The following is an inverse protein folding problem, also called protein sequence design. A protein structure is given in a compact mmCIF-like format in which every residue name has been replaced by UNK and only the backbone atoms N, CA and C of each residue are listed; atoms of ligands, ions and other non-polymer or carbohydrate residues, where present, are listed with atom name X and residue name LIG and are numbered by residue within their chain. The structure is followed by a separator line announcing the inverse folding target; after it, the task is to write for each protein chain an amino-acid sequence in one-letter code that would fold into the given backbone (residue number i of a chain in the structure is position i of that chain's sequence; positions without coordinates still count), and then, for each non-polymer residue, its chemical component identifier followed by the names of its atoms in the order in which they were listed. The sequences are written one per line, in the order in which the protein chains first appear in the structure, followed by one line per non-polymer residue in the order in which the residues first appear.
data_IF_670838733286
#
_entry.id   IF_670838733286
#
_cell.length_a   1.000
_cell.length_b   1.000
_cell.length_c   1.000
_cell.angle_alpha   90.00
_cell.angle_beta   90.00
_cell.angle_gamma   90.00
#
_symmetry.space_group_name_H-M   'P 1'
#
loop_
_entity.id
_entity.type
_entity.pdbx_description
1 polymer ?
#
# COMPACT_ATOMS: atom_id res chain seq x y z
N UNK A 1 12.82 -7.08 13.55
CA UNK A 1 12.03 -5.76 13.92
C UNK A 1 11.90 -5.17 12.67
N UNK A 2 12.47 -4.90 11.49
CA UNK A 2 12.56 -4.02 10.09
C UNK A 2 11.17 -4.96 9.70
N UNK A 3 11.49 -6.10 9.86
CA UNK A 3 10.57 -7.24 8.88
C UNK A 3 9.35 -6.84 9.13
N UNK A 4 8.31 -6.27 9.96
CA UNK A 4 6.93 -5.20 10.24
C UNK A 4 6.39 -3.74 9.62
N UNK A 5 7.72 -3.43 9.68
CA UNK A 5 7.59 -1.89 8.69
C UNK A 5 7.03 -2.40 7.29
N UNK A 6 6.55 -1.55 6.84
CA UNK A 6 5.69 -2.07 5.36
C UNK A 6 6.06 -0.93 4.54
N UNK A 7 7.82 -1.09 4.36
CA UNK A 7 8.15 0.24 3.22
C UNK A 7 7.93 0.13 2.07
N UNK A 8 7.15 -0.84 0.93
CA UNK A 8 6.62 -0.62 0.22
C UNK A 8 5.05 -0.01 -0.01
N UNK A 9 4.75 0.10 0.99
CA UNK A 9 3.46 1.88 0.87
C UNK A 9 4.05 2.76 1.26
N UNK A 10 5.38 3.25 1.93
CA UNK A 10 5.75 4.53 2.12
C UNK A 10 6.63 4.72 1.02
N UNK A 11 6.13 6.35 1.25
CA UNK A 11 6.46 7.42 -0.34
C UNK A 11 8.18 6.87 -0.75
N UNK A 12 8.09 6.96 -2.24
CA UNK A 12 9.47 7.26 -2.59
C UNK A 12 10.31 8.08 -1.79
N UNK A 13 9.88 9.48 -2.01
CA UNK A 13 10.82 10.37 -1.48
C UNK A 13 11.57 9.93 -0.36
N UNK A 14 10.66 9.56 0.58
CA UNK A 14 11.21 9.28 2.17
C UNK A 14 12.09 8.26 2.25
N UNK A 15 11.68 6.92 0.95
CA UNK A 15 12.67 6.21 1.24
C UNK A 15 13.99 6.21 0.90
N UNK A 16 13.99 7.35 -0.08
CA UNK A 16 15.47 7.56 -0.38
C UNK A 16 16.03 8.39 0.34
N UNK A 17 15.68 9.33 0.99
CA UNK A 17 15.99 10.73 1.64
C UNK A 17 16.25 10.07 3.57
N UNK A 18 15.22 9.31 3.94
CA UNK A 18 15.60 9.13 5.24
C UNK A 18 15.71 7.66 5.53
N UNK A 19 15.03 6.77 5.16
CA UNK A 19 15.27 5.22 5.40
C UNK A 19 16.96 4.52 4.62
N UNK A 20 17.10 5.40 3.67
CA UNK A 20 18.43 5.10 3.06
C UNK A 20 19.67 5.31 3.88
N UNK A 21 19.42 6.32 4.14
CA UNK A 21 20.46 6.68 4.99
C UNK A 21 20.68 6.55 6.88
N UNK A 22 19.45 5.82 7.04
CA UNK A 22 19.20 4.83 8.21
C UNK A 22 20.36 3.76 9.05
N UNK A 23 21.24 4.11 9.66
CA UNK A 23 21.87 3.10 10.97
C UNK A 23 21.52 1.45 10.35
N UNK A 24 20.97 1.51 11.33
CA UNK A 24 20.20 0.33 11.58
C UNK A 24 19.93 -0.32 10.02
N UNK A 25 19.41 0.40 8.77
CA UNK A 25 19.26 -0.09 7.63
C UNK A 25 20.35 -0.39 6.74
N UNK A 26 21.54 0.31 7.00
CA UNK A 26 22.90 0.05 6.62
C UNK A 26 23.81 -1.14 7.26
N UNK A 27 23.68 -1.40 8.33
CA UNK A 27 24.39 -1.99 8.95
C UNK A 27 23.80 -3.44 9.03
N UNK A 28 22.63 -3.97 8.44
CA UNK A 28 21.57 -5.12 8.09
C UNK A 28 21.55 -5.40 6.55
N UNK A 29 21.95 -6.90 6.68
CA UNK A 29 21.93 -7.44 4.67
C UNK A 29 20.43 -7.10 4.88
N UNK A 30 19.86 -7.82 5.39
CA UNK A 30 18.37 -7.81 5.41
C UNK A 30 17.41 -6.41 5.20
N UNK A 31 17.95 -5.30 5.95
CA UNK A 31 17.33 -4.23 5.97
C UNK A 31 17.66 -3.40 4.09
N UNK A 32 18.44 -3.93 3.66
CA UNK A 32 19.32 -3.81 1.82
C UNK A 32 17.84 -3.97 1.46
N UNK A 33 17.85 -5.50 1.00
CA UNK A 33 16.85 -6.31 0.70
C UNK A 33 15.42 -5.68 0.64
N UNK A 34 15.02 -5.67 1.83
CA UNK A 34 13.62 -4.53 2.41
C UNK A 34 13.99 -3.68 1.03
N UNK A 35 14.87 -2.31 1.28
CA UNK A 35 14.63 -1.22 0.77
C UNK A 35 14.57 -1.62 -0.87
N UNK A 36 15.17 -2.53 -1.41
CA UNK A 36 15.18 -3.22 -3.17
C UNK A 36 14.00 -3.37 -3.14
N UNK A 37 13.44 -4.47 -2.03
CA UNK A 37 12.05 -4.57 -2.42
C UNK A 37 11.06 -3.50 -3.10
N UNK A 38 11.04 -2.34 -1.90
CA UNK A 38 10.46 -1.21 -1.79
C UNK A 38 10.10 -0.32 -3.27
N UNK A 39 11.58 -0.37 -3.20
CA UNK A 39 12.26 0.43 -4.47
C UNK A 39 11.14 -0.08 -5.54
N UNK A 40 11.32 -1.36 -5.96
CA UNK A 40 10.88 -2.39 -6.82
C UNK A 40 9.50 -2.23 -7.23
N UNK A 41 8.44 -2.73 -5.98
CA UNK A 41 7.20 -2.10 -5.71
C UNK A 41 7.16 -0.32 -6.43
N UNK A 42 7.75 0.28 -6.45
CA UNK A 42 7.86 1.72 -6.62
C UNK A 42 8.10 1.99 -8.28
N UNK A 43 8.98 1.44 -8.64
CA UNK A 43 9.12 1.29 -10.39
C UNK A 43 8.45 0.69 -10.87
N UNK A 44 7.74 -0.54 -10.63
CA UNK A 44 6.58 -1.71 -11.05
C UNK A 44 5.64 -1.45 -11.00
N UNK A 45 4.66 -0.20 -11.31
CA UNK A 45 3.30 -0.26 -11.19
C UNK A 45 2.51 -1.37 -11.61
N UNK A 46 2.83 -1.68 -12.82
CA UNK A 46 2.16 -3.06 -13.69
C UNK A 46 2.45 -4.26 -13.25
N UNK A 47 3.32 -4.57 -12.92
CA UNK A 47 3.53 -5.92 -11.91
C UNK A 47 2.71 -5.90 -10.00
N UNK A 48 2.21 -4.70 -9.94
CA UNK A 48 2.20 -4.62 -8.35
C UNK A 48 1.05 -5.98 -7.77
N UNK A 49 0.16 -6.30 -8.98
CA UNK A 49 -0.33 -7.47 -8.78
C UNK A 49 0.38 -8.75 -8.25
N UNK A 50 1.26 -8.90 -8.97
CA UNK A 50 2.46 -9.98 -9.15
C UNK A 50 2.64 -9.67 -7.66
N UNK A 51 3.21 -8.87 -7.16
CA UNK A 51 3.91 -8.50 -6.07
C UNK A 51 2.73 -8.22 -4.67
N UNK A 52 2.03 -9.28 -4.55
CA UNK A 52 0.71 -9.05 -3.23
C UNK A 52 1.42 -9.37 -2.62
N UNK A 53 2.31 -9.10 -1.04
CA UNK A 53 2.49 -9.69 -0.24
C UNK A 53 2.10 -8.74 1.10
N UNK A 54 2.08 -9.31 2.37
CA UNK A 54 1.38 -8.76 3.54
C UNK A 54 1.91 -7.24 3.90
N UNK A 55 3.26 -7.38 2.89
CA UNK A 55 3.81 -5.64 2.98
C UNK A 55 3.87 -4.60 2.07
N UNK A 56 2.78 -5.15 1.19
CA UNK A 56 2.22 -4.73 -0.06
C UNK A 56 0.81 -4.08 -0.11
N UNK A 57 0.37 -4.86 0.96
CA UNK A 57 -1.23 -4.80 1.25
C UNK A 57 -1.37 -3.98 2.67
N UNK A 58 -2.20 -2.80 2.79
CA UNK A 58 -2.88 -2.08 4.00
C UNK A 58 -3.23 -3.17 5.17
N UNK A 59 -2.95 -3.04 6.12
CA UNK A 59 -3.66 -3.26 7.25
C UNK A 59 -5.34 -3.96 7.00
N UNK A 60 -5.82 -4.80 7.45
CA UNK A 60 -6.60 -5.23 7.38
C UNK A 60 -7.16 -5.70 9.00
N UNK A 61 -7.75 -5.02 9.53
CA UNK A 61 -8.03 -4.95 11.06
C UNK A 61 -9.11 -6.63 10.90
N UNK A 62 -8.55 -7.80 11.67
CA UNK A 62 -9.15 -8.73 11.87
C UNK A 62 -10.72 -8.53 12.16
N UNK A 63 -11.63 -8.84 11.82
CA UNK A 63 -13.18 -9.08 12.14
C UNK A 63 -13.92 -8.11 11.60
N UNK A 64 -13.62 -7.00 10.92
CA UNK A 64 -14.52 -5.93 10.23
C UNK A 64 -14.59 -6.47 8.61
N UNK A 65 -16.35 -6.39 8.48
CA UNK A 65 -16.84 -7.02 7.19
C UNK A 65 -16.54 -6.09 6.03
N UNK A 66 -16.40 -6.07 4.70
CA UNK A 66 -16.54 -4.98 3.93
C UNK A 66 -17.56 -4.60 3.56
N UNK A 67 -18.13 -3.04 3.66
CA UNK A 67 -19.40 -2.93 3.58
C UNK A 67 -19.82 -2.11 2.33
N UNK A 68 -20.43 -2.16 1.28
CA UNK A 68 -20.89 -1.93 0.06
C UNK A 68 -21.94 -0.79 0.14
N UNK A 69 -21.84 0.57 -0.13
CA UNK A 69 -22.75 1.89 -0.57
C UNK A 69 -22.38 2.15 -1.60
N UNK A 70 -24.31 2.02 -2.07
CA UNK A 70 -24.55 2.67 -3.42
C UNK A 70 -24.67 3.82 -3.18
N UNK A 71 -24.37 4.87 -3.23
CA UNK A 71 -25.09 6.15 -3.48
C UNK A 71 -25.63 6.43 -5.08
N UNK A 72 -26.65 6.57 -5.27
CA UNK A 72 -27.86 6.98 -6.32
C UNK A 72 -27.75 8.56 -6.49
N UNK A 73 -27.74 9.32 -7.03
CA UNK A 73 -28.29 10.48 -6.98
C UNK A 73 -29.10 10.33 -8.29
N UNK A 74 -30.71 10.44 -7.60
CA UNK A 74 -32.00 10.48 -8.74
C UNK A 74 -31.98 11.94 -9.39
N UNK A 75 -31.56 11.92 -10.59
CA UNK A 75 -31.75 13.11 -11.54
C UNK A 75 -32.03 12.37 -12.85
N UNK A 76 -34.02 12.92 -13.47
CA UNK A 76 -34.17 12.25 -14.19
C UNK A 76 -34.12 12.22 -15.99
N UNK A 77 -32.57 12.69 -15.67
CA UNK A 77 -31.93 12.76 -17.27
C UNK A 77 -30.39 11.75 -17.29
N UNK A 78 -29.95 11.76 -16.16
CA UNK A 78 -28.78 10.47 -16.30
C UNK A 78 -28.74 9.21 -15.27
N UNK A 79 -28.65 8.11 -15.34
CA UNK A 79 -28.51 7.34 -14.46
C UNK A 79 -26.81 6.68 -14.17
N UNK A 80 -26.54 7.67 -14.03
CA UNK A 80 -24.69 7.32 -12.97
C UNK A 80 -24.54 6.76 -11.70
N UNK A 81 -25.05 5.46 -11.48
CA UNK A 81 -24.82 4.81 -10.39
C UNK A 81 -23.00 4.88 -10.29
N UNK A 82 -23.05 5.58 -9.07
CA UNK A 82 -21.63 5.80 -8.27
C UNK A 82 -21.38 4.65 -7.55
N UNK A 83 -20.17 3.86 -6.97
CA UNK A 83 -19.85 2.77 -6.54
C UNK A 83 -19.08 3.05 -5.45
N UNK A 84 -18.81 3.45 -4.32
CA UNK A 84 -18.08 3.37 -3.80
C UNK A 84 -17.69 2.33 -2.48
N UNK A 85 -16.47 1.76 -2.87
CA UNK A 85 -16.01 0.93 -2.06
C UNK A 85 -15.01 1.16 -0.78
N UNK A 86 -16.07 1.55 0.51
CA UNK A 86 -15.20 2.21 1.45
C UNK A 86 -14.70 0.77 2.71
N UNK A 87 -13.67 0.22 2.14
CA UNK A 87 -13.22 -0.80 3.07
C UNK A 87 -12.13 -0.21 4.15
N UNK A 88 -13.23 -0.32 5.17
CA UNK A 88 -13.22 0.58 6.35
C UNK A 88 -12.02 -0.15 6.64
N UNK A 89 -10.56 0.86 7.53
CA UNK A 89 -9.15 0.57 8.02
C UNK A 89 -9.45 -0.14 9.22
#
# INVERSE_FOLDING_TARGET
LLYHVRLPLTGRDFLLAQVADEPLLQSSGEGKDLLIEAMKYHLLPEQRNNMVSVRTTHRKPEGLRPYLFAIGNYSSSNKSKYMICITSA
#
